data_IF_067375700100
#
_entry.id   IF_067375700100
#
_cell.length_a   1.000
_cell.length_b   1.000
_cell.length_c   1.000
_cell.angle_alpha   90.00
_cell.angle_beta   90.00
_cell.angle_gamma   90.00
#
_symmetry.space_group_name_H-M   'P 1'
#
loop_
_entity.id
_entity.type
_entity.pdbx_description
1 polymer ?
#
# COMPACT_ATOMS: atom_id res chain seq x y z
N UNK A 1 28.54 -2.77 1.90
CA UNK A 1 28.77 -1.44 2.59
C UNK A 1 28.21 -0.47 1.50
N UNK A 2 28.42 -0.13 -0.01
CA UNK A 2 27.72 0.65 -0.35
C UNK A 2 25.81 -0.23 -0.94
N UNK A 3 25.98 -1.41 -0.79
CA UNK A 3 24.61 -1.73 -0.43
C UNK A 3 23.85 -1.58 0.66
N UNK A 4 24.44 -1.42 1.96
CA UNK A 4 23.66 -0.92 3.01
C UNK A 4 23.68 0.62 3.01
N UNK A 5 24.22 1.27 2.44
CA UNK A 5 24.23 2.34 2.00
C UNK A 5 22.70 2.77 1.33
N UNK A 6 23.02 2.39 0.39
CA UNK A 6 21.60 2.06 -0.80
C UNK A 6 20.12 1.83 0.42
N UNK A 7 20.53 0.72 0.72
CA UNK A 7 19.27 0.63 1.89
C UNK A 7 19.02 1.84 2.71
N UNK A 8 19.65 2.19 3.38
CA UNK A 8 19.53 3.79 4.67
C UNK A 8 18.92 4.55 3.62
N UNK A 9 19.23 4.73 2.41
CA UNK A 9 18.45 6.02 1.70
C UNK A 9 17.08 5.41 1.12
N UNK A 10 17.02 4.66 1.21
CA UNK A 10 15.53 3.97 0.69
C UNK A 10 14.29 4.41 2.37
N UNK A 11 13.11 4.73 1.57
CA UNK A 11 12.34 4.81 2.38
C UNK A 11 10.92 4.14 2.18
N UNK A 12 10.47 3.53 2.91
CA UNK A 12 9.16 2.17 3.01
C UNK A 12 8.10 3.14 2.79
N UNK A 13 7.11 3.28 2.14
CA UNK A 13 5.85 3.63 2.84
C UNK A 13 4.62 2.46 2.89
N UNK A 14 4.54 1.94 4.42
CA UNK A 14 3.60 0.65 4.41
C UNK A 14 2.20 0.86 4.88
N UNK A 15 1.40 0.70 4.22
CA UNK A 15 0.14 1.10 4.07
C UNK A 15 -0.69 -0.04 4.70
N UNK A 16 -1.63 -0.02 5.78
CA UNK A 16 -2.61 -1.08 5.98
C UNK A 16 -4.07 -0.32 5.26
N UNK A 17 -4.52 -1.22 4.86
CA UNK A 17 -5.69 -0.79 3.92
C UNK A 17 -7.12 -1.85 5.12
N UNK A 18 -8.31 -1.07 5.12
CA UNK A 18 -9.31 -1.49 5.65
C UNK A 18 -10.86 -1.39 4.51
N UNK A 19 -10.91 -2.23 4.04
CA UNK A 19 -12.29 -1.92 3.31
C UNK A 19 -13.44 -1.86 4.52
N UNK A 20 -14.77 -1.20 4.36
CA UNK A 20 -15.81 -1.36 5.10
C UNK A 20 -16.51 -1.96 5.17
N UNK A 21 -16.42 -2.65 3.86
CA UNK A 21 -17.22 -3.82 4.06
C UNK A 21 -16.67 -4.92 3.21
N UNK A 22 -16.94 -6.29 3.51
CA UNK A 22 -15.86 -7.39 3.01
C UNK A 22 -15.92 -7.35 1.14
N UNK A 23 -14.57 -7.20 0.69
CA UNK A 23 -14.87 -7.74 -0.81
C UNK A 23 -14.63 -9.29 -1.79
N UNK A 24 -15.35 -9.14 -2.69
CA UNK A 24 -15.18 -10.54 -2.93
C UNK A 24 -13.62 -10.78 -3.86
N UNK A 25 -12.99 -12.15 -3.49
CA UNK A 25 -11.04 -11.54 -3.79
C UNK A 25 -10.48 -11.53 -5.00
N UNK A 26 -11.32 -11.50 -5.94
CA UNK A 26 -11.15 -10.91 -7.65
C UNK A 26 -11.41 -9.18 -7.56
N UNK A 27 -11.75 -8.81 -6.82
CA UNK A 27 -12.28 -7.67 -6.42
C UNK A 27 -10.63 -6.93 -5.81
N UNK A 28 -10.79 -7.56 -4.66
CA UNK A 28 -9.62 -6.96 -4.04
C UNK A 28 -8.42 -7.69 -4.62
N UNK A 29 -8.29 -8.55 -5.60
CA UNK A 29 -7.11 -9.05 -6.47
C UNK A 29 -6.76 -7.75 -7.38
N UNK A 30 -8.40 -7.32 -7.82
CA UNK A 30 -7.75 -6.22 -8.72
C UNK A 30 -7.71 -4.94 -7.98
N UNK A 31 -8.51 -4.79 -6.80
CA UNK A 31 -7.64 -3.42 -6.32
C UNK A 31 -5.73 -3.54 -5.72
N UNK A 32 -5.16 -4.38 -5.61
CA UNK A 32 -3.99 -4.39 -5.25
C UNK A 32 -2.90 -4.29 -6.89
N UNK A 33 -3.86 -5.54 -7.57
CA UNK A 33 -2.90 -4.77 -8.89
C UNK A 33 -3.01 -3.36 -9.64
N UNK A 34 -4.36 -2.56 -9.60
CA UNK A 34 -4.17 -1.62 -9.89
C UNK A 34 -3.85 -0.48 -9.03
N UNK A 35 -3.66 -0.22 -8.14
CA UNK A 35 -2.72 0.11 -6.83
C UNK A 35 -0.80 0.25 -7.45
N UNK A 36 -1.00 -1.26 -7.93
CA UNK A 36 0.41 -1.75 -7.89
C UNK A 36 0.89 -0.99 -9.46
N UNK A 37 0.44 -1.37 -10.31
CA UNK A 37 0.41 -0.64 -12.11
C UNK A 37 0.80 1.12 -11.55
N UNK A 38 -0.26 1.59 -10.89
CA UNK A 38 -0.32 3.06 -10.93
C UNK A 38 0.56 3.67 -10.45
N UNK A 39 1.45 3.15 -8.95
CA UNK A 39 2.34 3.39 -8.39
C UNK A 39 3.76 3.01 -9.01
N UNK A 40 3.97 2.10 -9.63
CA UNK A 40 4.76 1.83 -10.91
C UNK A 40 5.13 3.01 -12.43
N UNK A 41 4.22 3.27 -12.66
CA UNK A 41 3.81 3.87 -13.64
C UNK A 41 4.09 6.10 -13.23
N UNK A 42 4.20 6.02 -11.80
CA UNK A 42 4.18 7.23 -11.44
C UNK A 42 5.57 7.51 -11.91
N UNK A 43 6.69 6.30 -12.35
CA UNK A 43 8.12 6.59 -12.54
C UNK A 43 9.10 7.06 -11.44
N UNK A 44 8.18 7.27 -10.25
CA UNK A 44 8.84 7.44 -8.45
C UNK A 44 9.32 6.48 -7.42
N UNK A 45 8.54 5.06 -7.96
CA UNK A 45 8.35 4.00 -7.19
C UNK A 45 9.08 2.84 -7.69
N UNK A 46 10.38 2.70 -6.87
CA UNK A 46 11.14 1.43 -7.18
C UNK A 46 10.11 -0.10 -6.93
N UNK A 47 9.16 -0.59 -6.09
CA UNK A 47 8.95 -1.44 -6.35
C UNK A 47 7.79 -1.64 -5.05
N UNK A 48 6.60 -2.34 -5.24
CA UNK A 48 5.43 -2.48 -4.65
C UNK A 48 5.13 -3.80 -4.20
N UNK A 49 5.17 -3.95 -3.17
CA UNK A 49 4.85 -5.51 -2.34
C UNK A 49 3.32 -5.05 -1.52
N UNK A 50 2.08 -6.17 -2.16
CA UNK A 50 1.14 -6.63 -1.61
C UNK A 50 0.79 -7.43 -1.06
N UNK A 51 0.13 -7.67 0.11
CA UNK A 51 -0.67 -8.94 0.63
C UNK A 51 -1.78 -8.82 0.84
N UNK A 52 -2.49 -9.57 0.91
CA UNK A 52 -3.71 -9.66 1.48
C UNK A 52 -3.38 -10.05 2.80
N UNK A 53 -5.21 -10.21 3.86
CA UNK A 53 -4.73 -10.33 5.19
C UNK A 53 -5.08 -11.92 5.46
N UNK A 54 -4.41 -12.63 6.04
CA UNK A 54 -4.58 -14.54 6.62
C UNK A 54 -5.54 -14.54 7.30
N UNK A 55 -6.61 -14.89 7.40
CA UNK A 55 -7.39 -14.77 8.65
C UNK A 55 -6.95 -16.22 9.46
N UNK A 56 -7.04 -15.86 10.79
CA UNK A 56 -7.02 -16.73 12.30
C UNK A 56 -7.92 -17.07 12.38
N UNK A 57 -8.55 -18.33 12.78
CA UNK A 57 -9.64 -18.59 14.03
C UNK A 57 -10.01 -18.10 14.89
N UNK A 58 -11.05 -17.72 15.26
CA UNK A 58 -11.35 -16.77 16.59
C UNK A 58 -10.94 -15.08 16.69
N UNK A 59 -9.84 -14.79 15.72
CA UNK A 59 -9.20 -13.24 15.88
C UNK A 59 -10.17 -12.17 16.10
N UNK A 60 -11.50 -12.45 15.70
CA UNK A 60 -12.40 -11.28 15.81
C UNK A 60 -12.71 -11.14 17.16
N UNK A 61 -12.32 -11.74 18.35
CA UNK A 61 -12.07 -11.68 19.81
C UNK A 61 -11.62 -11.27 20.26
N UNK A 62 -10.38 -11.04 19.72
CA UNK A 62 -9.14 -9.87 19.77
C UNK A 62 -10.16 -8.42 19.61
N UNK A 63 -9.24 -7.60 20.75
CA UNK A 63 -10.50 -5.98 20.43
C UNK A 63 -9.01 -5.35 19.68
N UNK A 64 -8.88 -5.71 18.13
CA UNK A 64 -7.69 -4.86 17.25
C UNK A 64 -8.77 -4.87 16.15
N UNK A 65 -8.08 -3.93 15.14
CA UNK A 65 -9.08 -3.54 13.83
C UNK A 65 -8.25 -4.49 12.95
N UNK A 66 -9.03 -5.62 12.22
CA UNK A 66 -8.48 -6.57 11.24
C UNK A 66 -8.52 -6.01 9.64
N UNK A 67 -7.41 -5.41 9.14
CA UNK A 67 -7.08 -4.84 8.12
C UNK A 67 -7.01 -5.79 7.22
N UNK A 68 -7.77 -5.43 5.53
CA UNK A 68 -8.14 -6.09 4.50
C UNK A 68 -6.93 -6.71 3.70
N UNK A 69 -5.64 -6.08 3.82
CA UNK A 69 -4.62 -5.41 2.75
C UNK A 69 -2.96 -5.31 3.77
N UNK A 70 -2.24 -5.40 3.35
CA UNK A 70 -0.71 -4.48 3.12
C UNK A 70 0.17 -4.18 2.08
N UNK A 71 0.26 -2.86 1.78
CA UNK A 71 0.84 -2.40 0.63
C UNK A 71 1.97 -1.71 1.19
N UNK A 72 3.21 -2.49 0.37
CA UNK A 72 4.34 -1.36 1.02
C UNK A 72 5.27 -1.09 -0.37
N UNK A 73 5.08 0.31 -0.15
CA UNK A 73 5.67 0.77 -1.46
C UNK A 73 7.07 1.48 -1.06
N UNK A 74 8.21 1.19 -1.62
CA UNK A 74 9.37 1.37 -1.36
C UNK A 74 10.34 2.74 -2.80
N UNK A 75 10.28 3.62 -2.12
CA UNK A 75 11.11 4.91 -3.06
C UNK A 75 12.61 5.11 -2.73
N UNK A 76 12.86 6.15 -3.11
CA UNK A 76 14.35 6.64 -2.74
C UNK A 76 14.18 7.52 -1.86
N UNK A 77 13.72 8.21 -1.78
CA UNK A 77 13.82 9.64 -0.86
C UNK A 77 12.39 10.10 -0.75
N UNK A 78 11.97 11.20 -0.13
CA UNK A 78 10.47 11.78 0.62
C UNK A 78 10.38 12.35 -0.77
N UNK A 79 11.13 13.05 -1.43
CA UNK A 79 10.46 13.78 -2.73
C UNK A 79 10.01 12.75 -3.67
N UNK A 80 10.52 11.45 -3.76
CA UNK A 80 10.04 10.52 -4.73
C UNK A 80 8.44 10.12 -4.68
N UNK A 81 8.54 9.89 -2.79
CA UNK A 81 7.11 9.66 -2.31
C UNK A 81 6.30 10.46 -2.76
N UNK A 82 6.35 11.91 -2.43
CA UNK A 82 5.73 12.61 -2.86
C UNK A 82 5.11 12.88 -4.50
N UNK A 83 6.20 12.79 -5.59
CA UNK A 83 6.04 12.51 -6.57
C UNK A 83 4.65 11.43 -7.46
N UNK A 84 5.58 10.48 -6.85
CA UNK A 84 4.37 9.62 -6.77
C UNK A 84 2.63 9.39 -6.20
N UNK A 85 2.23 10.10 -5.00
CA UNK A 85 1.04 11.03 -4.74
C UNK A 85 0.62 11.79 -5.67
N UNK A 86 1.55 12.64 -6.15
CA UNK A 86 1.33 13.59 -6.81
C UNK A 86 0.99 13.07 -8.16
N UNK A 87 1.18 12.22 -8.50
CA UNK A 87 0.55 11.54 -10.35
C UNK A 87 -0.86 11.60 -10.17
N UNK A 88 -1.62 12.16 -11.32
CA UNK A 88 -2.97 12.05 -11.76
C UNK A 88 -3.54 11.13 -11.83
N UNK A 89 -3.05 9.90 -12.16
CA UNK A 89 -3.37 8.62 -12.33
C UNK A 89 -3.47 7.84 -11.08
N UNK A 90 -2.52 8.03 -10.35
CA UNK A 90 -2.87 8.09 -8.57
C UNK A 90 -4.27 8.44 -8.11
N UNK A 91 -4.54 9.46 -8.29
CA UNK A 91 -5.42 10.18 -7.57
C UNK A 91 -6.84 9.72 -8.13
N UNK A 92 -7.22 8.98 -9.58
CA UNK A 92 -7.53 8.73 -10.70
C UNK A 92 -7.83 7.12 -9.73
N UNK A 93 -7.38 6.51 -9.68
CA UNK A 93 -7.81 5.15 -9.23
C UNK A 93 -7.84 5.17 -7.42
N UNK A 94 -7.55 5.46 -6.85
CA UNK A 94 -8.05 6.07 -5.43
C UNK A 94 -9.58 6.46 -5.51
N UNK A 95 -9.78 7.67 -6.08
CA UNK A 95 -11.03 7.76 -6.02
C UNK A 95 -12.13 6.82 -6.79
N UNK A 96 -12.04 6.46 -7.63
CA UNK A 96 -12.76 5.24 -8.76
C UNK A 96 -13.05 4.37 -7.42
N UNK A 97 -11.72 3.62 -6.73
CA UNK A 97 -12.25 2.63 -5.57
C UNK A 97 -12.72 3.04 -4.36
N UNK A 98 -12.62 4.08 -3.99
CA UNK A 98 -13.40 4.66 -2.90
C UNK A 98 -15.25 5.01 -3.19
N UNK A 99 -14.94 5.10 -4.12
CA UNK A 99 -16.35 5.62 -4.81
C UNK A 99 -17.46 4.12 -4.62
N UNK A 100 -16.60 3.10 -5.42
CA UNK A 100 -17.26 1.83 -5.35
C UNK A 100 -17.29 1.02 -3.66
N UNK A 101 -15.91 0.94 -3.47
CA UNK A 101 -16.09 0.19 -2.15
C UNK A 101 -15.04 1.40 -0.93
N UNK A 102 -15.58 2.03 -0.14
CA UNK A 102 -15.22 3.11 0.56
C UNK A 102 -13.90 2.18 1.45
N UNK A 103 -12.54 2.72 1.74
CA UNK A 103 -11.87 1.96 2.58
C UNK A 103 -11.29 3.18 3.41
N UNK A 104 -10.62 2.63 4.41
CA UNK A 104 -9.41 3.63 5.44
C UNK A 104 -8.02 3.17 5.14
N UNK A 105 -6.93 3.97 5.02
CA UNK A 105 -6.01 3.66 5.27
C UNK A 105 -5.10 4.16 6.46
N UNK A 106 -4.33 3.68 7.51
CA UNK A 106 -3.33 3.77 8.14
C UNK A 106 -1.78 3.55 7.44
N UNK A 107 -1.43 4.94 7.28
CA UNK A 107 0.41 3.95 7.17
C UNK A 107 1.43 4.93 7.59
N UNK A 108 2.36 4.24 7.60
CA UNK A 108 3.91 5.14 8.06
C UNK A 108 5.07 5.35 7.21
N UNK A 109 5.60 6.24 6.78
CA UNK A 109 6.69 6.17 6.41
C UNK A 109 7.92 6.25 7.12
N UNK A 110 8.94 4.71 6.80
CA UNK A 110 9.85 4.36 7.39
C UNK A 110 11.21 3.97 6.78
N UNK A 111 12.74 3.70 7.36
CA UNK A 111 13.55 3.02 6.85
C UNK A 111 13.00 1.85 6.89
N UNK A 112 13.55 0.68 6.12
CA UNK A 112 13.66 -0.13 5.43
C UNK A 112 13.58 -1.41 6.74
N UNK A 113 12.79 -2.14 7.29
CA UNK A 113 12.72 -3.11 8.57
C UNK A 113 14.02 -4.27 8.56
N UNK A 114 14.45 -4.31 7.56
CA UNK A 114 15.69 -5.58 7.86
C UNK A 114 16.44 -5.02 6.58
#
# INVERSE_FOLDING_TARGET
>A
VARATENRLMINHTMIVSFDQPLPADELDQYLADIERVMLDSGAVRSVVARRHIPVPGEEAIPALIATAIVQIAVADTDALAKAFAAPGVHEVIDRWQSRHPYKVAWANHEPLA
#
